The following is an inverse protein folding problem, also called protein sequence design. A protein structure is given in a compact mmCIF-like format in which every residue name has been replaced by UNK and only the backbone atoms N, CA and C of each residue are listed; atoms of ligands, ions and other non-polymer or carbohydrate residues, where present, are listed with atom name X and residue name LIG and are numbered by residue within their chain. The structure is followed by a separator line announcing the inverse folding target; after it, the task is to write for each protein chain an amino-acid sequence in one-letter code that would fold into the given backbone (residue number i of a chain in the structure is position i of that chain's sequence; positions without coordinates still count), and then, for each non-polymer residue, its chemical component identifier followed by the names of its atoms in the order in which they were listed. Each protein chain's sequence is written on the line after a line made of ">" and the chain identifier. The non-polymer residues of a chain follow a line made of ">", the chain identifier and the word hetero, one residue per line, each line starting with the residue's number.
data_IF_517931663841
#
_entry.id   IF_517931663841
#
_cell.length_a   1.000
_cell.length_b   1.000
_cell.length_c   1.000
_cell.angle_alpha   90.00
_cell.angle_beta   90.00
_cell.angle_gamma   90.00
#
_symmetry.space_group_name_H-M   'P 1'
#
loop_
_entity.id
_entity.type
_entity.pdbx_description
1 polymer ?
#
# COMPACT_ATOMS: atom_id res chain seq x y z
N UNK A 1 20.41 -20.91 -10.52
CA UNK A 1 20.32 -19.32 -10.95
C UNK A 1 19.12 -18.83 -11.01
N UNK A 2 17.43 -19.71 -11.42
CA UNK A 2 16.61 -19.17 -11.97
C UNK A 2 15.53 -18.63 -10.48
N UNK A 3 15.97 -19.25 -9.58
CA UNK A 3 15.21 -19.11 -8.05
C UNK A 3 15.07 -17.50 -7.69
N UNK A 4 16.10 -17.05 -7.58
CA UNK A 4 16.54 -15.60 -6.61
C UNK A 4 15.86 -14.88 -7.70
N UNK A 5 15.51 -14.72 -8.80
CA UNK A 5 14.89 -13.57 -9.48
C UNK A 5 13.63 -14.12 -9.42
N UNK A 6 13.49 -14.78 -9.64
CA UNK A 6 11.72 -15.16 -9.72
C UNK A 6 11.01 -14.35 -8.06
N UNK A 7 11.98 -14.78 -7.02
CA UNK A 7 11.46 -14.50 -5.89
C UNK A 7 11.06 -12.78 -5.37
N UNK A 8 12.43 -12.44 -6.27
CA UNK A 8 12.59 -10.94 -6.04
C UNK A 8 10.88 -10.47 -6.24
N UNK A 9 10.87 -11.36 -7.85
CA UNK A 9 9.48 -10.46 -8.51
C UNK A 9 8.22 -10.53 -7.88
N UNK A 10 8.67 -12.05 -6.94
CA UNK A 10 7.00 -12.10 -6.12
C UNK A 10 6.77 -11.29 -5.08
N UNK A 11 8.20 -11.12 -4.43
CA UNK A 11 8.27 -10.14 -2.97
C UNK A 11 7.48 -8.67 -3.72
N UNK A 12 8.25 -8.46 -5.19
CA UNK A 12 7.70 -7.02 -5.81
C UNK A 12 6.18 -6.66 -5.39
N UNK A 13 5.84 -8.35 -6.33
CA UNK A 13 4.40 -8.21 -6.20
C UNK A 13 3.49 -8.57 -4.98
N UNK A 14 3.68 -8.88 -4.03
CA UNK A 14 3.56 -8.52 -2.86
C UNK A 14 3.38 -7.66 -1.96
N UNK A 15 3.98 -6.73 -2.35
CA UNK A 15 4.12 -5.23 -1.79
C UNK A 15 3.15 -4.32 -2.83
N UNK A 16 2.85 -4.53 -4.08
CA UNK A 16 1.90 -3.57 -4.77
C UNK A 16 0.90 -4.67 -4.63
N UNK A 17 0.50 -5.50 -3.90
CA UNK A 17 -0.71 -5.97 -3.94
C UNK A 17 -1.26 -5.50 -2.43
N UNK A 18 -0.46 -5.46 -1.51
CA UNK A 18 -1.00 -4.59 -0.26
C UNK A 18 -0.95 -3.01 -0.62
N UNK A 19 -0.12 -2.30 -1.32
CA UNK A 19 -0.47 -0.86 -1.25
C UNK A 19 -1.70 -0.79 -2.30
N UNK A 20 -2.25 -1.78 -3.40
CA UNK A 20 -3.82 -2.05 -3.91
C UNK A 20 -4.47 -2.63 -3.03
N UNK A 21 -3.98 -2.59 -2.46
CA UNK A 21 -5.49 -3.33 -0.94
C UNK A 21 -6.11 -2.32 0.37
N UNK A 22 -4.57 -1.36 0.13
CA UNK A 22 -4.91 0.10 0.91
C UNK A 22 -5.77 1.40 0.18
N UNK A 23 -5.26 1.30 -1.37
CA UNK A 23 -5.89 1.91 -1.93
C UNK A 23 -7.48 1.75 -2.15
N UNK A 24 -8.28 0.43 -2.16
CA UNK A 24 -9.09 0.05 -2.56
C UNK A 24 -10.20 0.00 -1.34
N UNK A 25 -9.14 0.04 0.34
CA UNK A 25 -10.14 0.56 1.20
C UNK A 25 -9.94 2.24 1.65
N UNK A 26 -9.00 2.69 0.86
CA UNK A 26 -9.62 4.42 1.14
C UNK A 26 -11.06 4.72 -0.26
N UNK A 27 -10.93 3.69 -0.90
CA UNK A 27 -11.94 4.03 -2.07
C UNK A 27 -12.88 3.45 -1.44
N UNK A 28 -13.95 2.87 -0.50
CA UNK A 28 -14.73 2.26 0.12
C UNK A 28 -15.18 3.35 0.95
N UNK A 29 -14.20 3.72 2.01
CA UNK A 29 -13.67 4.63 3.15
C UNK A 29 -14.81 6.05 2.61
N UNK A 30 -14.27 6.54 1.52
CA UNK A 30 -14.11 7.38 0.78
C UNK A 30 -15.83 7.49 0.20
N UNK A 31 -16.62 6.95 -0.09
CA UNK A 31 -17.80 6.29 -0.38
C UNK A 31 -18.59 6.74 0.72
N UNK A 32 -18.37 5.36 1.97
CA UNK A 32 -18.86 5.27 3.22
C UNK A 32 -18.93 7.23 3.74
N UNK A 33 -18.22 7.91 3.73
CA UNK A 33 -17.79 9.24 4.33
C UNK A 33 -19.06 9.77 3.63
N UNK A 34 -18.49 9.92 2.07
CA UNK A 34 -19.80 10.83 0.97
C UNK A 34 -21.34 10.34 1.79
N UNK A 35 -21.62 9.04 1.88
CA UNK A 35 -22.97 8.37 2.17
C UNK A 35 -23.67 9.18 3.68
N UNK A 36 -22.49 9.06 5.00
CA UNK A 36 -22.98 9.95 5.95
C UNK A 36 -22.96 11.37 5.87
N UNK A 37 -22.35 11.75 5.22
CA UNK A 37 -22.62 13.50 4.65
C UNK A 37 -21.45 13.99 5.84
N UNK A 38 -20.93 13.41 6.98
CA UNK A 38 -20.16 14.06 8.16
C UNK A 38 -18.66 14.27 7.65
N UNK A 39 -18.42 15.85 7.70
CA UNK A 39 -16.79 16.45 7.57
C UNK A 39 -16.16 15.44 8.97
N UNK A 40 -16.41 15.00 9.95
CA UNK A 40 -15.63 14.53 11.02
C UNK A 40 -15.41 12.77 10.36
N UNK A 41 -15.77 12.33 9.82
CA UNK A 41 -15.48 10.62 8.69
C UNK A 41 -14.33 11.18 7.99
N UNK A 42 -13.80 12.21 7.60
CA UNK A 42 -12.58 12.27 6.85
C UNK A 42 -11.27 12.07 7.49
N UNK A 43 -11.33 12.00 8.69
CA UNK A 43 -10.92 11.79 9.94
C UNK A 43 -9.95 9.84 9.72
N UNK A 44 -11.26 9.61 9.15
CA UNK A 44 -11.32 7.70 8.81
C UNK A 44 -9.96 7.63 7.87
N UNK A 45 -9.61 8.84 7.05
CA UNK A 45 -9.24 8.45 5.82
C UNK A 45 -7.57 8.41 5.76
N UNK A 46 -7.22 9.22 7.32
CA UNK A 46 -5.94 9.41 7.42
C UNK A 46 -5.30 7.95 7.87
N UNK A 47 -5.38 7.17 9.05
CA UNK A 47 -5.25 5.84 9.63
C UNK A 47 -4.88 5.12 7.89
N UNK A 48 -5.43 5.20 6.68
CA UNK A 48 -5.49 4.18 5.11
C UNK A 48 -4.17 5.13 4.78
N UNK A 49 -4.25 6.63 4.50
CA UNK A 49 -3.25 7.24 4.07
C UNK A 49 -1.57 7.28 4.11
N UNK A 50 -1.85 6.73 6.03
CA UNK A 50 -0.70 6.15 6.78
C UNK A 50 0.12 5.10 6.49
N UNK A 51 -1.01 3.84 5.89
CA UNK A 51 -0.79 2.62 5.48
C UNK A 51 0.16 2.80 4.67
N UNK A 52 -0.78 2.99 3.35
CA UNK A 52 0.18 3.81 1.70
C UNK A 52 1.22 3.89 2.05
N UNK A 53 1.27 5.45 2.44
CA UNK A 53 2.64 5.89 2.80
C UNK A 53 3.55 5.16 3.45
N UNK A 54 4.02 3.83 4.53
CA UNK A 54 4.52 3.40 5.22
C UNK A 54 4.66 1.98 4.38
N UNK A 55 4.01 1.33 3.22
CA UNK A 55 3.91 0.34 2.53
C UNK A 55 4.98 0.81 1.33
N UNK A 56 4.61 2.20 0.42
CA UNK A 56 5.78 2.56 -0.48
C UNK A 56 6.99 2.81 0.11
N UNK A 57 7.49 3.27 1.43
CA UNK A 57 8.44 3.33 1.64
C UNK A 57 9.04 2.15 1.92
N UNK A 58 8.50 0.99 2.90
CA UNK A 58 8.67 -0.64 2.67
C UNK A 58 9.12 -1.11 1.30
N UNK A 59 8.53 -0.61 -0.04
CA UNK A 59 8.85 -1.39 -1.21
C UNK A 59 10.25 -0.58 -1.29
N UNK A 60 10.14 0.37 -1.19
CA UNK A 60 11.48 1.39 -1.61
C UNK A 60 12.84 0.54 -1.10
N UNK A 61 12.48 0.77 0.22
CA UNK A 61 13.67 -0.16 1.08
C UNK A 61 13.85 -1.51 0.17
N UNK A 62 12.65 -2.14 0.08
CA UNK A 62 13.39 -3.48 -0.75
C UNK A 62 13.61 -3.30 -2.01
N UNK A 63 13.43 -2.41 -2.70
CA UNK A 63 13.99 -2.15 -3.72
C UNK A 63 15.60 -2.14 -3.70
N UNK A 64 15.95 -0.87 -2.79
CA UNK A 64 17.09 -0.39 -2.96
C UNK A 64 17.88 -1.64 -1.99
N UNK A 65 17.59 -2.62 -0.88
CA UNK A 65 18.36 -3.57 -0.35
C UNK A 65 18.40 -4.61 -2.07
N UNK A 66 17.44 -5.46 -2.37
CA UNK A 66 18.21 -5.86 -3.96
C UNK A 66 18.70 -5.51 -4.88
N UNK A 67 19.18 -4.15 -5.21
CA UNK A 67 19.94 -3.41 -5.78
C UNK A 67 21.45 -3.22 -5.40
N UNK A 68 21.60 -3.58 -3.89
CA UNK A 68 22.78 -3.05 -3.25
C UNK A 68 23.46 -4.67 -2.84
N UNK A 69 23.01 -5.95 -3.10
CA UNK A 69 23.19 -7.37 -3.58
C UNK A 69 23.62 -7.74 -4.99
#
# INVERSE_FOLDING_TARGET
>A
MSSTKARIYDDCLEHESAIWEYVEQLGDQRIKNYETGKIEDLDLIIPILNSIANEIERYREYIREVKNE
#
